data_IF_883896523164
#
_entry.id   IF_883896523164
#
_cell.length_a   1.000
_cell.length_b   1.000
_cell.length_c   1.000
_cell.angle_alpha   90.00
_cell.angle_beta   90.00
_cell.angle_gamma   90.00
#
_symmetry.space_group_name_H-M   'P 1'
#
loop_
_entity.id
_entity.type
_entity.pdbx_description
1 polymer ?
#
# COMPACT_ATOMS: atom_id res chain seq x y z
N UNK A 1 3.74 -0.80 -38.45
CA UNK A 1 2.73 -0.93 -38.99
C UNK A 1 1.91 0.33 -39.00
N UNK A 2 1.88 0.50 -40.50
CA UNK A 2 1.45 1.86 -40.78
C UNK A 2 -0.82 1.95 -40.89
N UNK A 3 -0.79 3.18 -40.66
CA UNK A 3 -2.18 3.35 -40.91
C UNK A 3 -2.86 2.91 -41.91
N UNK A 4 -2.17 2.78 -43.19
CA UNK A 4 -2.70 1.82 -44.35
C UNK A 4 -2.87 0.33 -44.08
N UNK A 5 -2.21 -0.36 -43.47
CA UNK A 5 -2.51 -1.30 -43.78
C UNK A 5 -3.68 -2.01 -42.55
N UNK A 6 -3.89 -1.03 -41.55
CA UNK A 6 -4.92 -0.84 -40.48
C UNK A 6 -6.40 -0.55 -41.48
N UNK A 7 -6.29 0.29 -42.52
CA UNK A 7 -7.43 0.21 -42.79
C UNK A 7 -7.90 -0.52 -44.13
N UNK A 8 -6.80 -1.07 -44.70
CA UNK A 8 -7.01 -2.74 -45.38
C UNK A 8 -7.73 -3.68 -44.82
N UNK A 9 -7.08 -3.88 -43.60
CA UNK A 9 -7.50 -4.84 -42.72
C UNK A 9 -8.82 -4.37 -42.03
N UNK A 10 -9.23 -3.27 -41.55
CA UNK A 10 -10.86 -3.03 -41.53
C UNK A 10 -11.58 -2.75 -42.72
N UNK A 11 -11.37 -2.91 -43.95
CA UNK A 11 -12.37 -2.64 -45.39
C UNK A 11 -12.52 -4.30 -45.30
N UNK A 12 -11.22 -5.18 -45.32
CA UNK A 12 -11.57 -6.90 -45.51
C UNK A 12 -12.48 -7.19 -44.40
N UNK A 13 -12.30 -6.76 -42.94
CA UNK A 13 -13.14 -7.18 -42.37
C UNK A 13 -15.03 -6.55 -42.31
N UNK A 14 -15.03 -5.10 -42.65
CA UNK A 14 -16.08 -4.46 -42.92
C UNK A 14 -17.13 -5.68 -43.92
N UNK A 15 -16.76 -5.77 -44.97
CA UNK A 15 -16.85 -6.17 -46.01
C UNK A 15 -18.22 -7.49 -45.82
N UNK A 16 -18.79 -8.19 -44.76
CA UNK A 16 -18.86 -9.37 -44.73
C UNK A 16 -19.23 -9.62 -43.41
N UNK A 17 -19.60 -9.05 -42.47
CA UNK A 17 -20.87 -9.38 -41.06
C UNK A 17 -20.59 -8.02 -40.35
N UNK A 18 -21.77 -7.37 -40.24
CA UNK A 18 -22.59 -6.63 -39.09
C UNK A 18 -22.39 -7.62 -38.14
N UNK A 19 -21.10 -6.65 -37.08
CA UNK A 19 -20.87 -7.85 -35.90
C UNK A 19 -22.24 -7.71 -35.29
N UNK A 20 -23.19 -8.66 -34.53
CA UNK A 20 -24.16 -9.31 -34.19
C UNK A 20 -23.78 -9.07 -33.18
N UNK A 21 -24.83 -8.41 -32.20
CA UNK A 21 -25.35 -7.77 -30.68
C UNK A 21 -24.67 -9.17 -30.15
N UNK A 22 -24.47 -10.09 -30.68
CA UNK A 22 -24.09 -11.28 -29.74
C UNK A 22 -22.94 -11.41 -29.45
N UNK A 23 -22.13 -11.44 -30.60
CA UNK A 23 -20.66 -10.87 -31.28
C UNK A 23 -19.93 -10.17 -30.33
N UNK A 24 -20.79 -8.65 -30.05
CA UNK A 24 -20.15 -7.78 -29.35
C UNK A 24 -20.37 -8.00 -27.75
N UNK A 25 -21.33 -8.76 -27.04
CA UNK A 25 -21.53 -8.80 -26.07
C UNK A 25 -20.45 -10.20 -25.61
N UNK A 26 -20.41 -10.78 -26.29
CA UNK A 26 -19.28 -12.00 -26.51
C UNK A 26 -17.51 -11.50 -25.75
N UNK A 27 -17.19 -10.45 -27.35
CA UNK A 27 -16.31 -9.61 -26.81
C UNK A 27 -16.20 -9.25 -25.81
N UNK A 28 -16.58 -8.37 -25.58
CA UNK A 28 -16.72 -7.63 -24.68
C UNK A 28 -16.62 -8.13 -22.90
N UNK A 29 -17.95 -9.88 -23.01
CA UNK A 29 -17.45 -10.53 -21.57
C UNK A 29 -16.76 -11.43 -21.57
N UNK A 30 -15.09 -11.30 -22.67
CA UNK A 30 -14.08 -12.48 -22.70
C UNK A 30 -13.65 -10.78 -22.66
N UNK A 31 -13.20 -9.65 -22.95
CA UNK A 31 -12.21 -8.64 -22.58
C UNK A 31 -12.48 -8.09 -21.30
N UNK A 32 -13.82 -8.54 -20.53
CA UNK A 32 -13.91 -8.12 -19.32
C UNK A 32 -13.86 -9.33 -17.87
N UNK A 33 -13.72 -10.46 -18.23
CA UNK A 33 -12.80 -11.29 -17.54
C UNK A 33 -11.60 -11.48 -18.00
N UNK A 34 -10.94 -10.90 -19.06
CA UNK A 34 -9.55 -11.25 -19.32
C UNK A 34 -9.22 -9.93 -18.60
N UNK A 35 -9.71 -8.70 -18.35
CA UNK A 35 -9.58 -7.82 -16.88
C UNK A 35 -9.87 -7.89 -15.83
N UNK A 36 -10.75 -8.61 -15.57
CA UNK A 36 -11.36 -8.91 -14.12
C UNK A 36 -9.63 -9.70 -13.52
N UNK A 37 -9.29 -11.21 -14.38
CA UNK A 37 -8.48 -12.13 -14.27
C UNK A 37 -6.49 -10.97 -13.76
N UNK A 38 -6.73 -9.64 -14.93
CA UNK A 38 -5.79 -9.42 -14.55
C UNK A 38 -5.37 -8.45 -13.62
N UNK A 39 -6.98 -8.29 -12.95
CA UNK A 39 -6.75 -7.53 -11.59
C UNK A 39 -6.85 -8.38 -10.29
N UNK A 40 -7.59 -9.43 -10.71
CA UNK A 40 -7.06 -10.67 -9.59
C UNK A 40 -5.54 -10.94 -9.34
N UNK A 41 -4.84 -10.86 -10.70
CA UNK A 41 -3.49 -11.28 -10.31
C UNK A 41 -2.56 -10.25 -9.85
N UNK A 42 -3.03 -8.80 -10.44
CA UNK A 42 -2.66 -7.74 -9.50
C UNK A 42 -3.18 -7.43 -8.07
N UNK A 43 -4.13 -7.77 -7.59
CA UNK A 43 -4.14 -7.86 -5.96
C UNK A 43 -3.94 -8.65 -5.51
N UNK A 44 -3.73 -10.25 -6.10
CA UNK A 44 -2.55 -11.07 -5.47
C UNK A 44 -0.86 -10.17 -5.56
N UNK A 45 -0.83 -9.94 -6.30
CA UNK A 45 0.64 -9.35 -6.36
C UNK A 45 0.46 -8.74 -5.30
N UNK A 46 -0.23 -7.58 -5.58
CA UNK A 46 -0.30 -6.80 -3.82
C UNK A 46 -0.87 -7.09 -2.45
N UNK A 47 -1.18 -8.39 -2.43
CA UNK A 47 -0.94 -8.69 -1.28
C UNK A 47 0.16 -9.78 -0.85
N UNK A 48 0.73 -9.93 -1.87
CA UNK A 48 2.14 -10.46 -2.12
C UNK A 48 3.29 -9.69 -1.19
N UNK A 49 3.24 -8.35 -2.12
CA UNK A 49 4.06 -7.73 -1.87
C UNK A 49 3.71 -6.77 -0.53
N UNK A 50 2.70 -6.67 -0.32
CA UNK A 50 1.84 -6.53 1.15
C UNK A 50 2.60 -7.17 2.52
N UNK A 51 2.06 -8.75 1.91
CA UNK A 51 2.93 -9.69 3.18
C UNK A 51 4.44 -9.29 3.35
N UNK A 52 5.22 -9.31 2.57
CA UNK A 52 6.52 -9.52 2.68
C UNK A 52 6.84 -8.37 3.15
N UNK A 53 6.75 -6.62 2.99
CA UNK A 53 6.66 -5.86 3.74
C UNK A 53 6.30 -5.45 5.52
N UNK A 54 4.72 -6.40 5.68
CA UNK A 54 4.79 -6.85 7.00
C UNK A 54 5.52 -7.52 7.91
N UNK A 55 5.97 -8.55 6.56
CA UNK A 55 6.97 -9.72 7.38
C UNK A 55 8.04 -8.70 7.16
N UNK A 56 9.08 -7.78 6.65
CA UNK A 56 9.93 -6.64 6.80
C UNK A 56 9.94 -6.37 7.92
N UNK A 57 8.83 -5.35 8.19
CA UNK A 57 8.76 -4.60 9.72
C UNK A 57 8.28 -5.62 10.86
N UNK A 58 7.86 -6.44 10.87
CA UNK A 58 7.61 -7.45 11.73
C UNK A 58 8.62 -7.76 12.40
N UNK A 59 9.87 -8.30 11.23
CA UNK A 59 10.73 -8.68 11.12
C UNK A 59 11.78 -7.67 12.36
N UNK A 60 11.81 -6.48 11.58
CA UNK A 60 12.21 -5.54 12.08
C UNK A 60 12.44 -5.16 13.73
N UNK A 61 10.91 -4.68 13.95
CA UNK A 61 10.57 -4.60 15.00
C UNK A 61 11.24 -5.68 16.12
N UNK A 62 11.43 -6.92 15.65
CA UNK A 62 11.02 -7.86 17.13
C UNK A 62 12.46 -8.72 16.72
N UNK A 63 13.33 -8.58 15.65
CA UNK A 63 14.71 -9.50 16.10
C UNK A 63 15.70 -8.17 15.19
N UNK A 64 15.51 -7.38 14.22
CA UNK A 64 16.63 -6.59 13.93
C UNK A 64 17.25 -5.22 14.93
N UNK A 65 15.81 -4.19 15.36
CA UNK A 65 16.04 -3.19 16.46
C UNK A 65 16.48 -3.58 17.65
N UNK A 66 15.71 -5.20 18.61
CA UNK A 66 16.51 -5.55 19.69
C UNK A 66 18.20 -5.72 19.39
N UNK A 67 18.49 -6.42 18.39
CA UNK A 67 19.64 -7.27 17.93
C UNK A 67 20.63 -6.13 18.22
N UNK A 68 20.20 -4.51 16.58
CA UNK A 68 21.45 -4.30 16.97
C UNK A 68 21.52 -2.82 18.04
N UNK A 69 20.31 -2.84 18.53
CA UNK A 69 20.12 -1.54 20.22
C UNK A 69 21.14 -2.51 21.07
N UNK A 70 21.06 -3.87 21.35
CA UNK A 70 22.29 -4.87 22.45
C UNK A 70 23.52 -4.48 21.81
N UNK A 71 24.22 -4.23 20.45
CA UNK A 71 24.99 -4.30 20.26
C UNK A 71 25.95 -3.15 20.02
N UNK A 72 24.82 -2.21 20.07
CA UNK A 72 25.51 -0.43 20.44
C UNK A 72 25.80 -0.29 22.03
N UNK A 73 24.89 -0.47 22.60
CA UNK A 73 24.89 -0.02 24.25
C UNK A 73 23.78 -1.15 25.26
N UNK A 74 24.41 -1.58 26.27
CA UNK A 74 23.81 -2.16 27.20
C UNK A 74 22.91 -1.80 27.91
N UNK A 75 22.91 -0.44 28.18
CA UNK A 75 22.06 0.27 28.97
C UNK A 75 20.82 1.27 28.18
N UNK A 76 20.93 0.75 27.10
CA UNK A 76 19.49 1.47 26.52
C UNK A 76 18.36 1.01 26.75
N UNK A 77 17.54 1.10 27.46
CA UNK A 77 16.30 0.62 27.30
C UNK A 77 15.37 0.97 26.68
N UNK A 78 14.54 0.28 25.96
CA UNK A 78 13.49 1.58 24.84
C UNK A 78 12.13 1.27 26.04
N UNK A 79 11.67 2.34 25.56
CA UNK A 79 10.53 2.38 26.83
C UNK A 79 9.33 1.35 26.52
N UNK A 80 8.99 0.70 27.13
CA UNK A 80 7.86 -0.08 27.43
C UNK A 80 6.39 0.33 26.93
N UNK A 81 6.22 1.84 26.41
CA UNK A 81 4.88 2.26 25.43
C UNK A 81 5.31 1.84 24.42
N UNK A 82 6.53 2.07 23.89
CA UNK A 82 7.16 2.47 22.39
C UNK A 82 6.63 0.72 21.51
N UNK A 83 7.19 0.07 22.40
CA UNK A 83 6.80 -1.33 22.60
C UNK A 83 5.44 -1.83 22.45
N UNK A 84 4.70 -1.76 23.48
CA UNK A 84 3.32 -1.50 23.10
C UNK A 84 2.82 -1.11 21.87
N UNK A 85 3.45 -0.16 21.63
CA UNK A 85 2.62 0.85 20.29
C UNK A 85 2.78 0.26 18.82
N UNK A 86 4.36 -0.27 18.76
CA UNK A 86 4.98 -0.88 17.56
C UNK A 86 4.24 -2.17 17.66
N UNK A 87 4.35 -2.83 18.76
CA UNK A 87 3.15 -4.28 18.63
C UNK A 87 2.01 -3.93 18.02
N UNK A 88 1.00 -2.89 18.65
CA UNK A 88 -0.08 -2.53 18.70
C UNK A 88 -0.60 -2.55 16.95
N UNK A 89 0.38 -1.46 16.37
CA UNK A 89 0.62 -1.08 15.21
C UNK A 89 0.90 -2.33 14.44
N UNK A 90 1.63 -3.51 14.29
CA UNK A 90 1.65 -4.61 13.40
C UNK A 90 0.85 -5.44 13.49
N UNK A 91 0.32 -5.30 15.31
CA UNK A 91 -0.97 -6.27 15.18
C UNK A 91 -2.19 -5.54 14.16
N UNK A 92 -2.55 -4.26 14.24
CA UNK A 92 -3.53 -3.77 13.52
C UNK A 92 -2.67 -3.73 12.10
N UNK A 93 -1.83 -3.62 11.49
CA UNK A 93 -1.74 -4.11 10.20
C UNK A 93 -1.81 -5.67 9.61
N UNK A 94 -1.35 -6.17 10.62
CA UNK A 94 -1.20 -7.81 10.26
C UNK A 94 -3.10 -8.31 9.90
N UNK A 95 -3.76 -7.89 11.31
CA UNK A 95 -5.30 -8.08 11.41
C UNK A 95 -5.82 -7.37 9.73
N UNK A 96 -5.95 -6.45 9.74
CA UNK A 96 -6.68 -5.46 8.82
C UNK A 96 -6.10 -6.08 7.58
N UNK A 97 -4.80 -6.63 6.74
CA UNK A 97 -4.34 -7.30 6.25
C UNK A 97 -5.43 -8.80 5.71
N UNK A 98 -5.02 -9.60 7.09
CA UNK A 98 -5.78 -10.59 7.32
C UNK A 98 -7.91 -10.23 6.84
N UNK A 99 -8.34 -10.01 7.48
CA UNK A 99 -9.18 -9.28 7.29
C UNK A 99 -9.79 -8.69 5.32
N UNK A 100 -8.84 -8.25 5.01
CA UNK A 100 -8.99 -7.91 3.40
C UNK A 100 -8.92 -9.12 2.86
N UNK A 101 -7.76 -10.03 2.96
CA UNK A 101 -7.39 -11.19 2.11
C UNK A 101 -8.66 -12.28 2.03
N UNK A 102 -9.58 -12.42 3.60
CA UNK A 102 -10.03 -13.18 3.87
C UNK A 102 -11.98 -13.04 2.75
N UNK A 103 -12.21 -10.92 2.91
CA UNK A 103 -13.01 -10.35 2.19
C UNK A 103 -13.35 -10.46 0.90
N UNK A 104 -12.02 -10.41 -0.10
CA UNK A 104 -11.89 -10.68 -1.15
C UNK A 104 -12.17 -11.95 -1.16
N UNK A 105 -11.59 -13.20 -1.07
CA UNK A 105 -11.40 -14.20 -1.31
C UNK A 105 -13.14 -14.95 -0.98
N UNK A 106 -14.22 -14.26 -0.07
CA UNK A 106 -15.02 -14.54 0.45
C UNK A 106 -16.43 -13.74 -1.09
N UNK A 107 -15.98 -12.76 -1.49
CA UNK A 107 -16.18 -12.19 -2.62
C UNK A 107 -16.07 -12.86 -3.39
N UNK A 108 -15.28 -13.00 -4.06
CA UNK A 108 -14.63 -13.94 -5.42
C UNK A 108 -15.35 -15.27 -5.26
N UNK A 109 -15.31 -15.57 -4.24
CA UNK A 109 -16.40 -17.72 -4.64
C UNK A 109 -17.75 -17.28 -4.39
N UNK A 110 -18.33 -16.01 -4.11
CA UNK A 110 -19.89 -16.14 -4.26
C UNK A 110 -20.00 -15.54 -5.49
N UNK A 111 -19.15 -14.56 -6.39
CA UNK A 111 -19.38 -14.48 -7.52
C UNK A 111 -19.10 -15.31 -9.14
N UNK A 112 -18.49 -16.32 -8.68
CA UNK A 112 -18.60 -17.30 -9.84
C UNK A 112 -19.31 -18.41 -10.03
N UNK A 113 -20.52 -18.34 -8.89
CA UNK A 113 -21.88 -18.93 -8.96
C UNK A 113 -22.59 -18.24 -9.75
N UNK A 114 -22.92 -17.03 -9.29
CA UNK A 114 -24.34 -16.80 -9.82
C UNK A 114 -24.71 -15.27 -10.04
N UNK A 115 -23.38 -14.18 -10.23
CA UNK A 115 -23.65 -12.73 -10.48
C UNK A 115 -23.11 -12.71 -12.58
N UNK A 116 -24.11 -11.34 -12.28
CA UNK A 116 -23.96 -10.71 -13.90
C UNK A 116 -22.66 -9.84 -13.41
N UNK A 117 -22.22 -9.80 -14.51
CA UNK A 117 -20.88 -9.01 -14.73
C UNK A 117 -20.60 -7.69 -14.30
N UNK A 118 -21.68 -6.73 -14.20
CA UNK A 118 -21.44 -5.67 -13.86
C UNK A 118 -21.76 -5.49 -12.61
N UNK A 119 -22.47 -6.41 -12.08
CA UNK A 119 -22.40 -6.31 -10.50
C UNK A 119 -21.38 -7.52 -9.80
N UNK A 120 -20.38 -7.82 -10.45
CA UNK A 120 -19.04 -8.06 -10.32
C UNK A 120 -18.04 -7.01 -9.90
N UNK A 121 -18.46 -6.58 -10.89
CA UNK A 121 -17.14 -5.30 -11.19
C UNK A 121 -17.12 -4.25 -9.89
N UNK A 122 -18.68 -3.75 -9.74
CA UNK A 122 -19.17 -2.75 -8.90
C UNK A 122 -18.63 -3.41 -7.24
N UNK A 123 -18.94 -4.69 -6.97
CA UNK A 123 -18.51 -5.04 -5.50
C UNK A 123 -17.06 -4.97 -6.14
N UNK A 124 -16.25 -5.41 -6.29
CA UNK A 124 -14.84 -5.32 -6.95
C UNK A 124 -14.34 -4.06 -6.44
N UNK A 125 -14.90 -2.78 -7.17
CA UNK A 125 -14.52 -1.66 -7.10
C UNK A 125 -14.80 -0.97 -5.41
N UNK A 126 -15.71 -1.36 -5.17
CA UNK A 126 -16.47 -0.79 -3.53
C UNK A 126 -14.98 -1.60 -2.46
N UNK A 127 -14.99 -2.77 -2.77
CA UNK A 127 -13.84 -3.48 -1.66
C UNK A 127 -12.40 -2.98 -2.33
N UNK A 128 -11.67 -2.39 -3.06
CA UNK A 128 -10.38 -1.58 -3.91
C UNK A 128 -10.62 -0.40 -3.13
N UNK A 129 -11.60 0.40 -2.73
CA UNK A 129 -12.11 1.48 -1.97
C UNK A 129 -11.49 1.56 -0.90
N UNK A 130 -12.55 0.83 0.02
CA UNK A 130 -12.49 0.47 1.85
C UNK A 130 -10.93 -0.24 1.97
N UNK A 131 -10.40 -0.87 0.98
CA UNK A 131 -9.12 -1.33 0.74
C UNK A 131 -8.26 -0.30 1.31
N UNK A 132 -8.00 0.61 0.13
CA UNK A 132 -7.18 1.62 -0.16
C UNK A 132 -7.64 2.68 0.85
N UNK A 133 -8.56 2.74 1.59
CA UNK A 133 -8.33 3.64 3.00
C UNK A 133 -8.07 2.62 3.96
N UNK A 134 -8.30 1.42 4.31
CA UNK A 134 -7.83 0.73 5.44
C UNK A 134 -6.19 0.70 5.18
N UNK A 135 -5.53 0.93 4.09
CA UNK A 135 -4.13 1.27 4.03
C UNK A 135 -3.65 1.96 4.35
N UNK A 136 -4.35 3.57 3.66
CA UNK A 136 -3.70 4.91 4.53
C UNK A 136 -3.73 4.84 5.96
N UNK A 137 -4.85 4.13 6.55
CA UNK A 137 -4.85 4.09 7.77
C UNK A 137 -3.96 3.63 8.34
N UNK A 138 -3.99 2.22 8.25
CA UNK A 138 -2.38 1.35 8.58
C UNK A 138 -1.24 2.20 8.43
N UNK A 139 -0.98 2.49 7.23
CA UNK A 139 0.57 3.11 6.82
C UNK A 139 0.18 4.73 8.01
N UNK A 140 -0.65 5.35 8.30
CA UNK A 140 -0.36 6.50 8.80
C UNK A 140 0.08 6.10 10.50
N UNK A 141 -1.03 5.00 10.90
CA UNK A 141 -0.48 4.60 12.39
C UNK A 141 0.85 3.73 12.13
N UNK A 142 1.71 3.23 11.31
CA UNK A 142 2.52 2.83 10.78
C UNK A 142 4.00 3.91 11.02
N UNK A 143 3.48 5.37 10.18
CA UNK A 143 4.62 6.71 9.97
C UNK A 143 4.73 7.32 11.66
N UNK A 144 3.57 7.35 12.37
CA UNK A 144 3.08 7.81 13.90
C UNK A 144 3.95 6.83 14.50
N UNK A 145 4.02 5.70 14.55
CA UNK A 145 4.97 4.82 15.41
C UNK A 145 6.56 5.30 15.24
N UNK A 146 6.84 5.12 13.60
CA UNK A 146 8.29 5.26 13.68
C UNK A 146 8.36 6.67 13.90
N UNK A 147 7.87 7.49 13.46
CA UNK A 147 7.99 9.03 14.29
C UNK A 147 7.96 9.37 15.76
N UNK A 148 7.13 8.72 16.78
CA UNK A 148 7.36 8.51 17.88
C UNK A 148 8.84 7.55 17.99
N UNK A 149 8.88 6.48 17.66
CA UNK A 149 10.04 6.11 18.07
C UNK A 149 11.30 6.46 17.57
N UNK A 150 11.57 8.01 16.98
CA UNK A 150 12.67 8.00 16.15
C UNK A 150 13.09 9.95 17.34
N UNK A 151 11.84 10.31 17.62
CA UNK A 151 11.63 11.26 18.48
C UNK A 151 12.12 10.91 19.79
N UNK A 152 11.51 9.75 20.57
CA UNK A 152 12.00 8.74 22.37
C UNK A 152 13.33 8.58 21.55
N UNK A 153 14.01 7.97 20.69
CA UNK A 153 15.28 7.37 20.54
C UNK A 153 16.96 8.48 20.44
N UNK A 154 16.50 10.12 19.95
CA UNK A 154 16.61 11.13 19.94
C UNK A 154 16.85 11.53 21.34
N UNK A 155 15.70 11.75 21.92
CA UNK A 155 15.97 12.11 23.38
C UNK A 155 16.52 11.74 24.06
N UNK A 156 16.48 10.30 24.44
CA UNK A 156 17.23 9.30 24.97
C UNK A 156 18.73 9.37 24.45
N UNK A 157 19.40 9.40 23.72
CA UNK A 157 20.70 9.69 22.83
C UNK A 157 21.34 11.06 23.20
N UNK A 158 20.47 11.83 23.13
CA UNK A 158 20.85 13.62 23.77
C UNK A 158 21.26 13.37 25.17
N UNK A 159 20.13 12.74 26.11
CA UNK A 159 20.47 12.48 26.94
C UNK A 159 21.54 12.01 28.16
N UNK A 160 21.44 10.40 27.27
CA UNK A 160 23.04 10.29 27.43
C UNK A 160 24.39 10.40 27.05
N UNK A 161 24.08 11.06 25.75
CA UNK A 161 25.35 11.93 25.27
C UNK A 161 25.58 12.67 26.46
N UNK A 162 24.86 13.43 26.65
CA UNK A 162 25.29 14.68 27.82
C UNK A 162 26.02 14.24 29.27
N UNK A 163 25.20 13.15 29.72
CA UNK A 163 25.53 12.71 31.01
C UNK A 163 26.71 11.66 30.20
N UNK A 164 27.23 11.09 29.62
CA UNK A 164 28.70 11.05 28.85
C UNK A 164 29.87 12.06 29.08
N UNK A 165 29.36 13.44 28.69
CA UNK A 165 30.18 14.44 28.64
C UNK A 165 30.43 14.98 30.39
N UNK A 166 29.71 14.49 30.89
CA UNK A 166 29.83 14.98 32.66
C UNK A 166 29.26 16.85 32.55
N UNK A 167 28.53 17.18 31.33
CA UNK A 167 27.88 18.44 31.47
C UNK A 167 26.49 18.72 32.36
N UNK A 168 26.46 19.44 33.36
CA UNK A 168 25.14 19.49 33.29
C UNK A 168 24.36 20.20 32.50
N UNK A 169 22.52 19.98 32.56
CA UNK A 169 21.74 20.32 31.39
C UNK A 169 21.82 21.64 31.40
N UNK A 170 22.11 22.85 32.43
CA UNK A 170 22.33 24.18 32.12
C UNK A 170 23.19 24.61 31.61
N UNK A 171 24.31 24.46 31.39
CA UNK A 171 25.84 24.48 30.70
C UNK A 171 25.29 24.39 29.35
N UNK A 172 24.47 23.63 28.69
CA UNK A 172 24.39 22.86 27.24
C UNK A 172 24.18 24.25 26.01
N UNK A 173 25.02 24.67 25.30
CA UNK A 173 24.65 25.83 24.70
C UNK A 173 23.42 25.32 23.60
N UNK A 174 22.48 26.73 23.94
CA UNK A 174 21.22 26.49 23.11
C UNK A 174 21.23 26.47 21.70
N UNK A 175 22.35 26.72 20.87
CA UNK A 175 22.85 26.36 19.43
C UNK A 175 22.79 24.88 19.35
N UNK A 176 23.41 24.38 19.78
CA UNK A 176 23.59 22.94 19.96
C UNK A 176 22.45 22.03 19.94
N UNK A 177 21.92 22.26 20.67
CA UNK A 177 20.54 22.00 20.60
C UNK A 177 19.49 21.99 19.56
N UNK A 178 19.44 23.56 19.31
CA UNK A 178 19.21 23.47 17.73
C UNK A 178 19.70 23.07 16.75
N UNK A 179 20.65 22.98 16.62
CA UNK A 179 21.32 22.33 15.70
C UNK A 179 20.96 20.76 15.49
N UNK A 180 21.02 20.04 16.62
CA UNK A 180 20.82 18.47 16.92
C UNK A 180 19.18 18.27 16.50
N UNK A 181 18.54 19.14 16.95
CA UNK A 181 16.89 19.33 16.38
C UNK A 181 16.57 19.30 15.06
N UNK A 182 17.16 20.20 14.45
CA UNK A 182 17.11 20.37 13.07
C UNK A 182 18.03 19.64 11.81
N UNK A 183 18.55 19.48 12.18
CA UNK A 183 19.52 17.47 11.72
C UNK A 183 18.51 16.74 12.31
N UNK A 184 18.25 16.44 12.95
CA UNK A 184 16.84 15.01 13.50
C UNK A 184 16.23 15.45 12.61
N UNK A 185 15.37 16.42 12.62
CA UNK A 185 13.70 16.63 12.07
C UNK A 185 14.23 16.51 10.52
N UNK A 186 15.25 16.78 9.76
CA UNK A 186 15.47 16.50 8.76
C UNK A 186 15.45 15.36 8.22
N UNK A 187 16.42 14.54 8.96
CA UNK A 187 16.28 12.98 8.96
C UNK A 187 14.97 12.02 8.83
N UNK A 188 14.21 13.01 10.05
CA UNK A 188 13.09 12.25 10.57
C UNK A 188 12.33 12.47 8.56
N UNK A 189 12.16 13.05 8.42
CA UNK A 189 11.33 13.67 7.35
C UNK A 189 11.91 12.91 5.98
N UNK A 190 13.31 13.21 5.53
CA UNK A 190 13.81 12.13 4.76
C UNK A 190 13.25 10.85 4.99
N UNK A 191 13.98 9.93 6.06
CA UNK A 191 13.19 8.73 6.14
C UNK A 191 11.62 8.60 5.95
N UNK A 192 11.20 9.26 6.96
CA UNK A 192 9.41 9.11 6.88
C UNK A 192 8.85 9.11 5.82
N UNK A 193 9.60 10.27 5.29
CA UNK A 193 9.05 10.96 3.94
C UNK A 193 9.05 9.45 2.83
N UNK A 194 10.39 9.11 2.71
CA UNK A 194 10.95 7.95 1.62
C UNK A 194 9.87 7.10 1.50
N UNK A 195 9.37 6.49 2.97
CA UNK A 195 9.49 4.91 3.14
C UNK A 195 7.53 5.45 2.64
N UNK A 196 6.83 6.73 3.23
CA UNK A 196 5.69 7.23 2.47
C UNK A 196 5.32 7.30 0.81
N UNK A 197 6.43 7.50 -0.23
CA UNK A 197 6.25 7.83 -1.41
C UNK A 197 6.28 6.59 -1.68
N UNK A 198 7.14 5.84 -1.37
CA UNK A 198 7.47 4.49 -2.10
C UNK A 198 6.23 3.52 -2.39
N UNK A 199 6.02 3.12 -0.76
CA UNK A 199 4.29 2.94 -0.30
C UNK A 199 3.44 3.20 -1.06
N UNK A 200 3.42 4.77 -1.28
CA UNK A 200 1.75 5.37 -1.57
C UNK A 200 2.48 4.99 -3.71
N UNK A 201 3.32 5.05 -3.85
CA UNK A 201 3.77 4.94 -5.19
C UNK A 201 3.55 3.37 -5.54
N UNK A 202 3.82 2.27 -4.99
CA UNK A 202 3.77 0.83 -4.86
C UNK A 202 1.92 1.10 -5.00
N UNK A 203 1.32 1.66 -4.42
CA UNK A 203 -0.38 1.08 -4.31
C UNK A 203 -0.58 2.10 -5.09
N UNK A 204 -0.79 2.80 -5.35
CA UNK A 204 -0.74 3.45 -7.21
C UNK A 204 -0.94 2.62 -8.28
N UNK A 205 0.56 2.84 -8.70
CA UNK A 205 0.91 1.73 -9.35
C UNK A 205 -0.02 0.24 -9.67
N UNK A 206 -0.37 0.10 -8.45
CA UNK A 206 -0.86 -1.35 -8.31
C UNK A 206 -2.65 -1.42 -8.39
N UNK A 207 -3.42 -0.28 -7.88
CA UNK A 207 -4.65 -0.41 -7.79
C UNK A 207 -5.01 0.97 -8.50
N UNK A 208 -4.62 2.33 -8.66
CA UNK A 208 -4.99 3.39 -9.11
C UNK A 208 -5.11 3.36 -10.47
N UNK A 209 -3.98 2.92 -11.08
CA UNK A 209 -4.42 2.72 -12.77
C UNK A 209 -5.48 1.89 -13.35
N UNK A 210 -5.94 0.70 -12.20
CA UNK A 210 -6.90 -0.47 -12.27
C UNK A 210 -8.02 -0.02 -11.72
N UNK A 211 -8.72 0.50 -11.26
CA UNK A 211 -9.75 1.00 -10.92
C UNK A 211 -10.34 1.80 -11.85
N UNK A 212 -9.84 2.53 -12.68
CA UNK A 212 -9.75 3.71 -14.37
C UNK A 212 -10.09 2.99 -15.21
N UNK A 213 -9.59 1.74 -15.35
CA UNK A 213 -9.66 0.87 -16.45
C UNK A 213 -11.11 0.22 -16.51
N UNK A 214 -11.62 0.07 -14.82
CA UNK A 214 -12.78 -1.06 -14.51
C UNK A 214 -14.23 0.04 -14.36
N UNK A 215 -14.02 1.12 -14.42
CA UNK A 215 -14.96 1.92 -14.54
C UNK A 215 -15.30 2.50 -16.00
N UNK A 216 -14.01 2.63 -16.84
CA UNK A 216 -13.90 2.97 -18.41
C UNK A 216 -15.05 1.51 -18.65
N UNK A 217 -15.08 0.36 -18.66
CA UNK A 217 -15.71 -0.57 -18.98
C UNK A 217 -16.94 -0.88 -18.13
N UNK A 218 -16.93 -0.81 -17.26
CA UNK A 218 -17.75 -0.21 -16.58
C UNK A 218 -18.90 0.47 -17.70
N UNK A 219 -19.13 1.49 -17.90
CA UNK A 219 -19.14 2.15 -18.27
C UNK A 219 -19.91 2.22 -20.08
N UNK A 220 -18.89 1.33 -20.76
CA UNK A 220 -18.87 0.89 -22.26
C UNK A 220 -19.81 -0.34 -22.17
N UNK A 221 -20.36 -1.11 -20.80
CA UNK A 221 -21.00 -2.28 -20.75
C UNK A 221 -22.50 -1.49 -20.43
N UNK A 222 -22.45 -0.73 -19.89
CA UNK A 222 -23.73 0.09 -19.31
C UNK A 222 -24.32 1.14 -20.80
N UNK A 223 -23.51 1.61 -21.66
CA UNK A 223 -23.82 2.07 -22.57
C UNK A 223 -24.24 0.92 -23.95
N UNK A 224 -24.19 -0.11 -23.65
CA UNK A 224 -24.50 -0.94 -24.57
C UNK A 224 -26.07 -1.84 -23.95
N UNK A 225 -26.50 -1.35 -22.95
CA UNK A 225 -27.47 -2.14 -22.16
C UNK A 225 -28.46 -1.43 -21.84
N UNK A 226 -28.41 -0.21 -22.36
CA UNK A 226 -29.29 1.27 -22.01
C UNK A 226 -29.43 1.13 -24.43
#
# INVERSE_FOLDING_TARGET
MELKDLKNTWDKLASNKELDEGQIRELLDKRTRNLLDRIDRNIKIGFVVLFVLILIFALDDFLFSPLLIKGVSENLTIPNWLLFLGGFSNALIFTTFIYFVIKYYRVKKSCDITCNLQETLMRIIDILKIYQRMFYLALFTLLFAMGSGFVSGMYKGFLDGVKQQGIPFSEIQTDQLVLAILIGLVILIISVGAIFIFLRWGFRRLYGNYIQKLKLTLNELKEIND
#
